data_IF_400131897204
#
_entry.id   IF_400131897204
#
_cell.length_a   1.000
_cell.length_b   1.000
_cell.length_c   1.000
_cell.angle_alpha   90.00
_cell.angle_beta   90.00
_cell.angle_gamma   90.00
#
_symmetry.space_group_name_H-M   'P 1'
#
loop_
_entity.id
_entity.type
_entity.pdbx_description
1 polymer ?
#
# COMPACT_ATOMS: atom_id res chain seq x y z
N UNK A 1 16.12 -4.40 -11.81
CA UNK A 1 14.86 -4.74 -11.13
C UNK A 1 15.15 -3.46 -9.64
N UNK A 2 14.70 -2.50 -9.46
CA UNK A 2 14.74 -2.26 -8.29
C UNK A 2 14.26 -2.86 -7.10
N UNK A 3 15.33 -2.83 -6.21
CA UNK A 3 15.59 -3.83 -4.72
C UNK A 3 14.17 -3.34 -4.03
N UNK A 4 13.63 -4.12 -3.06
CA UNK A 4 12.03 -3.71 -2.92
C UNK A 4 12.93 -4.05 -1.43
N UNK A 5 12.48 -2.96 -0.11
CA UNK A 5 13.06 -2.55 1.23
C UNK A 5 12.71 -3.80 2.00
N UNK A 6 12.11 -4.64 1.87
CA UNK A 6 11.57 -6.05 2.58
C UNK A 6 10.61 -6.86 2.09
N UNK A 7 10.63 -8.07 2.51
CA UNK A 7 9.46 -9.04 1.97
C UNK A 7 7.85 -8.21 2.37
N UNK A 8 7.41 -9.33 1.61
CA UNK A 8 6.11 -8.38 1.04
C UNK A 8 5.53 -6.89 0.75
N UNK A 9 6.75 -6.32 0.00
CA UNK A 9 6.45 -5.00 -0.45
C UNK A 9 6.85 -4.84 -1.83
N UNK A 10 6.24 -4.66 -2.98
CA UNK A 10 6.18 -4.43 -4.04
C UNK A 10 6.49 -3.31 -5.20
N UNK A 11 6.94 -2.94 -6.10
CA UNK A 11 6.88 -1.87 -6.44
C UNK A 11 5.33 -1.67 -7.83
N UNK A 12 4.70 -0.57 -7.77
CA UNK A 12 3.48 -0.29 -8.82
C UNK A 12 3.72 0.34 -9.76
N UNK A 13 4.65 0.73 -9.32
CA UNK A 13 5.82 1.99 -10.20
C UNK A 13 6.99 2.09 -9.99
N UNK A 14 7.99 1.59 -10.47
CA UNK A 14 9.46 1.73 -10.25
C UNK A 14 9.50 3.09 -9.47
N UNK A 15 10.14 3.45 -8.60
CA UNK A 15 10.84 4.64 -8.08
C UNK A 15 9.66 5.52 -7.72
N UNK A 16 8.40 5.61 -7.62
CA UNK A 16 7.14 6.03 -7.44
C UNK A 16 6.37 5.82 -6.41
N UNK A 17 5.59 4.34 -7.27
CA UNK A 17 4.57 4.13 -6.20
C UNK A 17 4.92 2.55 -5.48
N UNK A 18 5.28 2.20 -4.04
CA UNK A 18 5.29 0.67 -3.40
C UNK A 18 4.38 1.17 -2.51
N UNK A 19 4.00 -0.64 -2.36
CA UNK A 19 2.63 -0.90 -1.82
C UNK A 19 3.49 -2.35 -1.30
N UNK A 20 2.67 -2.14 0.05
CA UNK A 20 3.12 -3.68 0.82
C UNK A 20 2.09 -4.07 1.99
N UNK A 21 2.94 -4.61 3.07
CA UNK A 21 2.46 -4.64 4.09
C UNK A 21 2.81 -3.63 5.69
N UNK A 22 1.71 -3.60 6.30
CA UNK A 22 2.79 -3.10 7.84
C UNK A 22 3.82 -2.69 8.08
N UNK A 23 4.60 -1.21 8.10
CA UNK A 23 6.24 -1.57 8.19
C UNK A 23 6.57 -1.47 9.18
N UNK A 24 5.80 -1.42 10.73
CA UNK A 24 6.03 -1.55 11.99
C UNK A 24 6.39 -3.37 12.02
N UNK A 25 7.05 -3.57 13.37
CA UNK A 25 7.41 -4.88 13.53
C UNK A 25 7.36 -4.82 15.44
N UNK A 26 7.36 -6.37 16.03
CA UNK A 26 7.20 -6.38 17.08
C UNK A 26 8.52 -6.04 17.42
N UNK A 27 9.54 -5.99 17.06
CA UNK A 27 10.96 -5.80 18.24
C UNK A 27 11.37 -4.59 17.44
N UNK A 28 11.96 -3.64 18.02
CA UNK A 28 12.49 -2.28 17.79
C UNK A 28 13.85 -2.61 16.40
N UNK A 29 14.56 -3.80 16.15
CA UNK A 29 15.29 -3.74 15.16
C UNK A 29 15.01 -4.52 14.00
N UNK A 30 13.90 -5.00 13.52
CA UNK A 30 12.67 -5.48 12.78
C UNK A 30 12.71 -3.94 12.20
N UNK A 31 11.98 -3.49 13.07
CA UNK A 31 11.37 -1.88 13.01
C UNK A 31 12.28 -1.18 12.38
N UNK A 32 13.62 -0.98 12.61
CA UNK A 32 14.32 0.00 12.06
C UNK A 32 14.80 -0.86 11.02
N UNK A 33 15.00 -2.11 10.94
CA UNK A 33 15.58 -2.56 9.22
C UNK A 33 14.56 -2.32 8.43
N UNK A 34 13.39 -2.32 8.62
CA UNK A 34 12.36 -1.37 7.05
C UNK A 34 12.16 -0.12 7.18
N UNK A 35 12.39 0.87 8.49
CA UNK A 35 12.45 1.59 8.25
C UNK A 35 13.69 2.01 7.38
N UNK A 36 14.86 1.81 7.81
CA UNK A 36 15.95 1.66 6.46
C UNK A 36 15.87 1.66 5.11
N UNK A 37 15.14 0.11 5.18
CA UNK A 37 14.75 -0.28 3.98
C UNK A 37 14.22 1.08 2.82
N UNK A 38 12.50 1.84 3.30
CA UNK A 38 12.59 2.37 2.87
C UNK A 38 13.25 3.67 2.56
N UNK A 39 13.75 4.31 3.45
CA UNK A 39 14.66 5.17 3.41
C UNK A 39 15.64 5.44 2.02
N UNK A 40 16.53 3.91 2.18
CA UNK A 40 17.02 3.23 0.96
C UNK A 40 16.99 3.59 -0.71
N UNK A 41 15.24 2.54 -0.47
CA UNK A 41 14.98 2.79 -1.91
C UNK A 41 13.92 4.02 -2.27
N UNK A 42 14.36 5.19 -0.77
CA UNK A 42 14.28 6.72 -1.10
C UNK A 42 12.33 7.16 -1.13
N UNK A 43 11.47 6.00 -0.59
CA UNK A 43 10.72 6.76 0.34
C UNK A 43 10.74 7.65 0.94
N UNK A 44 9.73 8.59 0.97
CA UNK A 44 9.30 10.01 1.60
C UNK A 44 8.36 10.27 2.32
N UNK A 45 6.69 9.51 1.87
CA UNK A 45 5.81 9.76 1.86
C UNK A 45 4.65 8.19 2.24
N UNK A 46 3.98 7.89 3.07
CA UNK A 46 3.43 6.84 3.34
C UNK A 46 1.75 6.82 3.39
N UNK A 47 0.85 6.32 2.89
CA UNK A 47 -0.69 6.71 3.04
C UNK A 47 -0.72 5.19 3.64
N UNK A 48 -1.46 5.47 4.48
CA UNK A 48 -1.54 3.85 6.16
C UNK A 48 -2.96 4.43 6.09
N UNK A 49 -3.37 2.76 5.23
CA UNK A 49 -5.04 2.78 4.96
C UNK A 49 -5.53 1.73 6.03
N UNK A 50 -4.66 1.91 7.88
CA UNK A 50 -5.31 1.14 8.43
C UNK A 50 -5.89 2.15 9.62
N UNK A 51 -7.02 1.71 10.36
CA UNK A 51 -7.89 2.42 11.26
C UNK A 51 -6.83 2.73 12.72
N UNK A 52 -6.95 3.91 13.65
CA UNK A 52 -6.27 3.81 14.88
C UNK A 52 -6.53 2.68 15.58
N UNK A 53 -7.84 2.45 15.88
CA UNK A 53 -7.68 1.46 16.97
C UNK A 53 -7.33 -0.20 16.35
N UNK A 54 -7.19 -0.21 15.41
CA UNK A 54 -6.71 -1.56 14.82
C UNK A 54 -6.18 -2.47 15.66
N UNK A 55 -6.49 -4.03 15.92
CA UNK A 55 -4.95 -4.79 16.75
C UNK A 55 -4.98 -5.63 16.25
N UNK A 56 -3.45 -6.29 16.48
CA UNK A 56 -3.52 -7.70 15.42
C UNK A 56 -4.51 -8.77 16.26
N UNK A 57 -4.43 -10.25 15.49
CA UNK A 57 -4.70 -10.87 15.66
C UNK A 57 -5.21 -11.81 16.93
N UNK A 58 -4.26 -11.41 17.98
CA UNK A 58 -4.40 -11.56 19.30
C UNK A 58 -4.66 -10.58 20.18
N UNK A 59 -5.29 -9.43 19.96
CA UNK A 59 -5.71 -8.42 20.24
C UNK A 59 -4.58 -7.36 20.60
N UNK A 60 -3.72 -7.74 20.30
CA UNK A 60 -2.07 -6.61 20.95
C UNK A 60 -2.26 -5.68 19.46
N UNK A 61 -1.74 -4.51 20.17
CA UNK A 61 -1.91 -3.59 19.63
C UNK A 61 -0.55 -2.98 18.44
N UNK A 62 -0.70 -2.27 17.92
CA UNK A 62 0.08 -1.85 16.54
C UNK A 62 1.33 -1.22 16.96
N UNK A 63 2.13 -1.55 17.12
CA UNK A 63 3.65 -0.45 17.43
C UNK A 63 3.45 0.61 16.49
N UNK A 64 3.08 2.19 16.94
CA UNK A 64 3.42 2.96 16.47
C UNK A 64 4.86 3.22 15.53
N UNK A 65 4.71 3.66 14.03
CA UNK A 65 6.24 3.47 13.24
C UNK A 65 6.63 5.01 12.91
N UNK A 66 4.45 5.95 12.97
CA UNK A 66 5.16 7.34 12.59
C UNK A 66 6.07 8.32 12.74
N UNK A 67 6.27 8.28 14.53
CA UNK A 67 7.64 9.12 14.78
C UNK A 67 9.01 8.64 14.44
N UNK A 68 9.19 7.81 14.22
CA UNK A 68 10.34 7.39 13.74
C UNK A 68 10.57 7.71 12.82
N UNK A 69 9.56 7.08 11.51
CA UNK A 69 9.83 7.77 10.22
C UNK A 69 10.11 9.25 9.85
N UNK A 70 8.82 9.79 10.78
CA UNK A 70 8.68 11.42 10.48
C UNK A 70 10.16 12.17 10.99
N UNK A 71 11.32 11.15 11.59
CA UNK A 71 12.23 11.94 12.02
C UNK A 71 13.20 11.58 11.20
N UNK A 72 13.02 10.41 10.73
CA UNK A 72 13.98 10.41 9.12
C UNK A 72 13.34 11.00 7.63
N UNK A 73 12.08 12.52 8.00
CA UNK A 73 11.84 12.72 6.65
C UNK A 73 11.08 12.01 5.89
N UNK A 74 10.26 11.08 6.56
CA UNK A 74 9.02 10.19 5.96
C UNK A 74 7.98 11.10 6.31
N UNK A 75 6.70 11.77 5.36
CA UNK A 75 5.63 11.87 6.00
C UNK A 75 4.68 10.59 5.80
N UNK A 76 3.69 11.18 7.01
CA UNK A 76 2.90 9.31 7.36
C UNK A 76 1.08 10.33 7.22
N UNK A 77 0.20 10.13 5.99
CA UNK A 77 -0.83 10.16 6.21
C UNK A 77 -1.47 9.21 6.16
N UNK A 78 -2.77 9.09 7.47
CA UNK A 78 -3.57 8.19 7.57
C UNK A 78 -5.00 8.57 6.74
N UNK A 79 -5.30 7.47 5.91
CA UNK A 79 -6.39 7.53 5.35
C UNK A 79 -7.54 6.60 5.56
N UNK A 80 -7.72 5.56 6.57
CA UNK A 80 -8.59 4.63 7.39
C UNK A 80 -9.53 3.97 5.76
N UNK A 81 -9.27 2.69 5.76
CA UNK A 81 -10.53 1.87 5.49
C UNK A 81 -11.02 0.56 6.44
N UNK A 82 -12.03 0.43 6.92
CA UNK A 82 -12.16 -0.38 7.50
C UNK A 82 -12.19 -1.95 6.79
N UNK A 83 -10.73 -2.69 8.09
CA UNK A 83 -10.37 -4.12 8.03
C UNK A 83 -11.26 -5.10 7.57
N UNK A 84 -11.14 -5.71 6.18
CA UNK A 84 -11.96 -6.32 5.07
C UNK A 84 -13.12 -5.69 4.88
N UNK A 85 -13.14 -4.39 4.54
CA UNK A 85 -14.35 -3.64 4.12
C UNK A 85 -13.46 -2.88 2.40
N UNK A 86 -14.35 -2.45 1.79
CA UNK A 86 -14.05 -1.64 0.88
C UNK A 86 -14.20 0.08 0.97
N UNK A 87 -13.51 0.61 0.68
CA UNK A 87 -14.18 2.20 1.09
C UNK A 87 -15.39 3.06 -0.03
N UNK A 88 -15.75 3.81 0.45
CA UNK A 88 -16.79 4.45 -0.83
C UNK A 88 -16.16 4.87 -1.95
N UNK A 89 -16.52 5.37 -3.11
CA UNK A 89 -15.83 6.05 -4.20
C UNK A 89 -15.41 7.07 -3.60
N UNK A 90 -15.66 8.18 -2.91
CA UNK A 90 -15.26 9.46 -2.61
C UNK A 90 -13.77 9.34 -2.10
N UNK A 91 -13.93 8.45 -0.97
CA UNK A 91 -13.00 8.06 0.19
C UNK A 91 -11.66 7.20 -0.83
N UNK A 92 -11.74 6.28 -1.96
CA UNK A 92 -10.91 5.86 -3.23
C UNK A 92 -10.54 7.28 -3.71
N UNK A 93 -11.26 7.46 -4.16
CA UNK A 93 -11.02 9.23 -5.01
C UNK A 93 -9.63 9.76 -3.92
N UNK A 94 -10.26 10.60 -3.21
CA UNK A 94 -9.39 10.92 -2.21
C UNK A 94 -7.92 10.17 -1.95
N UNK A 95 -8.13 8.78 -1.56
CA UNK A 95 -7.07 8.21 -1.42
C UNK A 95 -5.58 8.05 -2.63
N UNK A 96 -6.49 7.95 -3.83
CA UNK A 96 -5.61 8.15 -5.20
C UNK A 96 -5.11 9.51 -5.72
N UNK A 97 -6.04 10.24 -5.48
CA UNK A 97 -5.32 12.17 -5.06
C UNK A 97 -4.49 12.46 -4.33
N UNK A 98 -4.12 11.81 -2.83
CA UNK A 98 -3.64 11.64 -2.15
C UNK A 98 -1.49 11.23 -2.83
N UNK A 99 -2.15 9.86 -3.36
CA UNK A 99 -0.90 9.16 -3.54
C UNK A 99 -0.15 10.04 -4.37
N UNK A 100 -1.26 10.44 -5.90
CA UNK A 100 -0.64 11.26 -7.02
C UNK A 100 0.13 12.57 -6.81
N UNK A 101 -0.71 13.54 -5.71
CA UNK A 101 -0.39 14.70 -5.24
C UNK A 101 1.36 14.46 -4.86
N UNK A 102 1.55 13.20 -4.44
CA UNK A 102 2.95 12.90 -3.88
C UNK A 102 3.47 12.91 -5.03
N UNK A 103 3.20 12.16 -6.34
CA UNK A 103 4.00 11.21 -6.75
C UNK A 103 4.39 12.47 -7.64
N UNK A 104 3.39 13.28 -8.07
CA UNK A 104 3.25 15.23 -9.13
C UNK A 104 4.43 15.73 -8.40
N UNK A 105 4.59 15.97 -7.02
CA UNK A 105 5.72 16.19 -6.17
C UNK A 105 7.33 15.83 -6.16
N UNK A 106 7.25 14.65 -7.17
CA UNK A 106 8.58 13.72 -7.34
C UNK A 106 8.79 13.30 -5.59
N UNK A 107 7.55 12.81 -4.91
CA UNK A 107 7.90 12.40 -3.38
C UNK A 107 7.34 11.05 -3.89
N UNK A 108 8.07 9.50 -3.47
CA UNK A 108 7.98 8.62 -3.46
C UNK A 108 6.88 8.17 -2.39
N UNK A 109 5.99 7.51 -2.57
CA UNK A 109 4.68 7.03 -1.90
C UNK A 109 4.82 5.49 -1.86
N UNK A 110 4.88 5.19 -0.54
CA UNK A 110 4.71 3.81 0.32
C UNK A 110 3.11 3.69 0.82
N UNK A 111 2.00 2.79 -0.06
CA UNK A 111 1.03 2.53 0.82
C UNK A 111 0.62 1.28 0.93
N UNK A 112 0.22 0.88 2.43
CA UNK A 112 -0.01 -0.33 3.00
C UNK A 112 -1.23 -0.81 3.69
N UNK A 113 -1.59 -1.50 3.98
CA UNK A 113 -2.56 -2.36 5.28
C UNK A 113 -1.74 -2.84 6.30
N UNK A 114 -2.35 -3.55 7.42
CA UNK A 114 -1.92 -4.82 7.77
C UNK A 114 -1.46 -5.98 7.07
N UNK A 115 -1.72 -6.41 6.10
CA UNK A 115 -1.41 -7.49 5.29
C UNK A 115 -0.95 -7.27 4.29
N UNK A 116 -1.03 -6.35 3.40
CA UNK A 116 -0.69 -5.55 2.19
C UNK A 116 -1.31 -6.61 1.11
N UNK A 117 -2.50 -6.85 1.16
CA UNK A 117 -3.30 -7.59 0.82
C UNK A 117 -4.50 -7.01 0.18
N UNK A 118 -5.86 -6.99 0.54
CA UNK A 118 -7.03 -6.59 0.89
C UNK A 118 -6.84 -5.11 0.54
N UNK A 119 -7.26 -4.58 1.27
CA UNK A 119 -6.97 -2.85 1.45
C UNK A 119 -5.96 -2.27 0.41
N UNK A 120 -5.01 -2.64 0.94
CA UNK A 120 -3.77 -2.11 -0.31
C UNK A 120 -4.15 -2.39 -1.60
N UNK A 121 -4.29 -3.90 -1.93
CA UNK A 121 -4.77 -4.64 -3.41
C UNK A 121 -5.40 -3.56 -3.74
N UNK A 122 -6.96 -3.09 -3.12
CA UNK A 122 -8.00 -2.27 -3.66
C UNK A 122 -7.46 -0.96 -4.32
N UNK A 123 -6.47 -0.03 -3.29
CA UNK A 123 -6.32 1.06 -3.20
C UNK A 123 -5.45 0.65 -5.01
N UNK A 124 -4.54 -0.25 -5.08
CA UNK A 124 -3.46 -0.68 -6.32
C UNK A 124 -4.11 -0.86 -7.23
N UNK A 125 -5.05 -1.65 -6.97
CA UNK A 125 -6.12 -1.82 -8.63
C UNK A 125 -6.63 -1.11 -8.88
N UNK A 126 -7.39 -0.08 -7.85
CA UNK A 126 -8.25 1.12 -8.58
C UNK A 126 -6.94 2.36 -9.14
N UNK A 127 -5.95 2.58 -8.85
CA UNK A 127 -4.33 3.59 -9.28
C UNK A 127 -4.19 2.65 -10.55
N UNK A 128 -4.20 1.68 -10.47
CA UNK A 128 -3.78 1.10 -12.49
C UNK A 128 -4.73 1.29 -13.11
N UNK A 129 -6.09 1.79 -12.42
CA UNK A 129 -7.45 1.64 -13.78
C UNK A 129 -7.06 3.18 -13.97
N UNK A 130 -6.98 3.91 -13.27
CA UNK A 130 -7.09 5.46 -12.77
C UNK A 130 -6.16 5.89 -14.06
N UNK A 131 -4.72 4.95 -13.97
CA UNK A 131 -3.83 5.70 -14.96
C UNK A 131 -3.65 4.62 -16.11
N UNK A 132 -4.54 4.12 -16.61
CA UNK A 132 -4.62 3.09 -17.67
C UNK A 132 -3.48 2.38 -17.50
N UNK A 133 -2.78 1.98 -16.95
CA UNK A 133 -1.72 0.43 -16.47
C UNK A 133 -2.63 -0.87 -16.21
N UNK A 134 -4.07 -0.55 -16.59
CA UNK A 134 -4.47 -2.00 -16.40
C UNK A 134 -6.18 -1.64 -16.78
N UNK A 135 -6.63 -2.59 -17.52
CA UNK A 135 -8.01 -2.26 -18.06
C UNK A 135 -9.05 -2.92 -16.57
N UNK A 136 -10.13 -2.99 -16.60
CA UNK A 136 -10.59 -3.42 -15.03
C UNK A 136 -10.61 -5.03 -14.56
N UNK A 137 -10.52 -5.68 -15.69
CA UNK A 137 -10.86 -7.08 -15.61
C UNK A 137 -9.63 -7.69 -15.58
N UNK A 138 -8.44 -6.99 -15.97
CA UNK A 138 -7.15 -7.49 -15.97
C UNK A 138 -6.37 -7.10 -14.53
N UNK A 139 -7.16 -6.17 -13.81
CA UNK A 139 -6.19 -4.99 -12.61
C UNK A 139 -5.90 -6.32 -11.50
N UNK A 140 -6.76 -7.28 -11.63
CA UNK A 140 -6.64 -8.26 -10.08
C UNK A 140 -5.02 -8.78 -10.64
N UNK A 141 -4.98 -9.58 -11.99
CA UNK A 141 -3.99 -10.05 -12.36
C UNK A 141 -2.77 -9.62 -12.75
N UNK A 142 -3.07 -8.42 -12.93
CA UNK A 142 -1.98 -7.30 -13.32
C UNK A 142 -1.05 -7.20 -11.53
N UNK A 143 -1.94 -6.89 -10.44
CA UNK A 143 -1.33 -7.12 -9.31
C UNK A 143 -0.62 -8.31 -9.18
N UNK A 144 -1.23 -9.24 -8.92
CA UNK A 144 -0.18 -10.64 -9.57
C UNK A 144 0.88 -10.94 -9.85
N UNK A 145 0.98 -10.24 -11.28
CA UNK A 145 2.26 -9.70 -12.07
C UNK A 145 3.31 -9.60 -11.23
N UNK A 146 2.80 -7.58 -10.28
CA UNK A 146 3.75 -7.38 -9.87
C UNK A 146 4.02 -7.99 -8.34
N UNK A 147 3.24 -8.37 -7.81
CA UNK A 147 3.97 -9.00 -6.71
C UNK A 147 4.85 -10.33 -7.15
N UNK A 148 4.70 -11.15 -8.25
CA UNK A 148 5.38 -12.08 -9.04
C UNK A 148 6.54 -11.54 -9.04
N UNK A 149 7.26 -10.30 -9.42
CA UNK A 149 8.49 -9.89 -9.48
C UNK A 149 9.27 -9.48 -7.95
N UNK A 150 8.76 -9.69 -6.93
CA UNK A 150 9.52 -9.80 -5.65
C UNK A 150 9.74 -11.36 -5.05
N UNK A 151 9.84 -12.44 -6.02
CA UNK A 151 9.73 -13.82 -5.59
C UNK A 151 9.11 -13.99 -4.57
N UNK A 152 9.15 -15.34 -3.52
CA UNK A 152 8.38 -16.11 -2.91
C UNK A 152 6.44 -15.84 -3.01
N UNK A 153 6.12 -16.76 -1.83
CA UNK A 153 4.78 -16.85 -2.00
C UNK A 153 3.70 -15.90 -1.83
N UNK A 154 2.88 -16.04 -3.19
CA UNK A 154 1.85 -14.91 -3.57
C UNK A 154 0.85 -14.99 -2.81
N UNK A 155 0.40 -14.49 -1.92
CA UNK A 155 -1.13 -14.55 -1.89
C UNK A 155 -2.22 -13.55 -2.07
N UNK A 156 -3.30 -13.75 -2.52
CA UNK A 156 -4.67 -13.33 -3.12
C UNK A 156 -5.02 -11.73 -2.84
N UNK A 157 -4.84 -11.28 -3.91
CA UNK A 157 -4.84 -9.46 -3.98
C UNK A 157 -5.77 -8.98 -4.98
N UNK A 158 -6.61 -8.13 -4.33
CA UNK A 158 -7.46 -7.86 -3.14
C UNK A 158 -7.83 -9.37 -2.57
N UNK A 159 -7.68 -9.21 -1.63
CA UNK A 159 -7.91 -10.48 -0.52
C UNK A 159 -9.59 -11.06 -0.81
N UNK A 160 -10.68 -10.57 -0.68
CA UNK A 160 -11.82 -10.93 -1.11
C UNK A 160 -12.65 -10.71 -2.30
N UNK A 161 -14.12 -11.22 -1.81
CA UNK A 161 -14.76 -11.07 -3.49
C UNK A 161 -15.14 -9.27 -3.69
N UNK A 162 -15.63 -8.87 -2.61
CA UNK A 162 -15.91 -7.30 -2.80
C UNK A 162 -14.57 -6.14 -2.96
N UNK A 163 -13.95 -6.56 -2.71
CA UNK A 163 -12.92 -5.60 -3.02
C UNK A 163 -12.28 -5.82 -4.58
N UNK A 164 -12.24 -7.26 -4.74
CA UNK A 164 -12.25 -7.77 -5.98
C UNK A 164 -13.12 -7.06 -6.94
N UNK A 165 -14.35 -6.89 -6.73
CA UNK A 165 -15.11 -6.69 -7.47
C UNK A 165 -15.47 -5.13 -7.61
N UNK A 166 -15.11 -4.32 -6.38
CA UNK A 166 -14.91 -2.71 -6.26
C UNK A 166 -13.54 -1.99 -7.43
N UNK A 167 -12.49 -3.48 -7.44
CA UNK A 167 -11.34 -2.66 -8.44
C UNK A 167 -12.14 -3.02 -9.99
N UNK A 168 -12.95 -4.32 -10.44
CA UNK A 168 -13.45 -4.29 -11.49
C UNK A 168 -14.74 -3.09 -11.81
N UNK A 169 -15.58 -2.52 -10.85
CA UNK A 169 -15.90 -1.51 -10.81
C UNK A 169 -15.54 0.06 -11.52
N UNK A 170 -14.34 0.22 -11.50
CA UNK A 170 -13.74 1.39 -11.51
C UNK A 170 -12.89 2.13 -12.25
N UNK A 171 -13.36 2.94 -12.99
CA UNK A 171 -12.99 3.41 -14.86
C UNK A 171 -11.69 4.15 -14.25
N UNK A 172 -11.18 4.62 -15.92
CA UNK A 172 -10.08 4.85 -16.20
C UNK A 172 -10.35 6.38 -15.88
N UNK A 173 -10.01 6.86 -15.47
CA UNK A 173 -9.56 8.54 -14.35
C UNK A 173 -10.23 8.75 -13.55
N UNK A 174 -10.72 7.78 -13.43
CA UNK A 174 -11.76 8.40 -12.17
C UNK A 174 -10.85 8.48 -10.90
#
# INVERSE_FOLDING_TARGET
>A
MLKTPFQRSYWVTPGKLLAGHYPGAKTADEAADKLEGLVEVGIRHIVNLMEESEKGHFGEPFVPYQAPFTSRGINCTRMPIKDMHIPSQEEMVAILEEIDRSIAAGVPTYVHCWGGKGRTGTVVGCWLIRHGMAQPERAVDRIKELQALRGGKLAPSPENRAQRNFVRGWKAGQ
#
